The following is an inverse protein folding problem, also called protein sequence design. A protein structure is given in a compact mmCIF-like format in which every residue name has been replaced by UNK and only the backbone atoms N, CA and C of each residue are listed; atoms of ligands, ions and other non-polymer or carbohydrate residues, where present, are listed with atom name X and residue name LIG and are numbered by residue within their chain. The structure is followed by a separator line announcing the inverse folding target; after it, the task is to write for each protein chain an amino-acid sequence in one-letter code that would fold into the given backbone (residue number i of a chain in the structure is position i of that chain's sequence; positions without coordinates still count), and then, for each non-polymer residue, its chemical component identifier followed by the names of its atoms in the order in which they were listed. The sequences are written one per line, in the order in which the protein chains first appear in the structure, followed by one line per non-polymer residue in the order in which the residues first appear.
data_IF_464815524839
#
_entry.id   IF_464815524839
#
_cell.length_a   1.000
_cell.length_b   1.000
_cell.length_c   1.000
_cell.angle_alpha   90.00
_cell.angle_beta   90.00
_cell.angle_gamma   90.00
#
_symmetry.space_group_name_H-M   'P 1'
#
loop_
_entity.id
_entity.type
_entity.pdbx_description
1 polymer ?
#
# COMPACT_ATOMS: atom_id res chain seq x y z
N UNK A 1 0.75 3.31 -12.65
CA UNK A 1 1.97 3.97 -12.57
C UNK A 1 2.76 3.39 -11.38
N UNK A 2 3.91 4.18 -11.78
CA UNK A 2 4.82 4.02 -10.24
C UNK A 2 6.14 5.51 -10.53
N UNK A 3 6.52 6.22 -9.37
CA UNK A 3 7.46 6.93 -9.47
C UNK A 3 8.54 6.39 -8.40
N UNK A 4 9.73 6.06 -8.38
CA UNK A 4 10.60 5.73 -7.57
C UNK A 4 11.43 6.52 -7.05
N UNK A 5 11.77 6.64 -6.24
CA UNK A 5 12.85 8.36 -5.17
C UNK A 5 13.57 7.41 -4.79
N UNK A 6 15.01 7.26 -4.76
CA UNK A 6 16.30 6.61 -3.96
C UNK A 6 17.14 7.40 -4.10
N UNK A 7 18.28 7.16 -3.11
CA UNK A 7 18.98 8.03 -3.07
C UNK A 7 20.30 8.17 -4.01
N UNK A 8 21.77 7.89 -3.81
CA UNK A 8 22.44 7.86 -4.91
C UNK A 8 22.39 5.94 -5.17
N UNK A 9 22.69 5.76 -6.27
CA UNK A 9 22.23 4.22 -6.56
C UNK A 9 23.70 3.82 -6.37
N UNK A 10 24.78 4.32 -6.65
CA UNK A 10 26.34 3.41 -6.56
C UNK A 10 26.87 3.26 -4.96
N UNK A 11 26.38 3.82 -3.63
CA UNK A 11 26.22 3.58 -2.64
C UNK A 11 25.34 1.48 -2.67
N UNK A 12 26.03 0.68 -2.34
CA UNK A 12 25.42 -0.73 -2.17
C UNK A 12 24.27 -0.85 -1.62
N UNK A 13 24.40 -0.10 -0.40
CA UNK A 13 22.76 0.13 0.25
C UNK A 13 21.99 0.25 -0.05
N UNK A 14 22.19 1.57 -1.07
CA UNK A 14 20.90 1.93 -1.91
C UNK A 14 20.15 1.60 -3.57
N UNK A 15 21.41 1.13 -3.74
CA UNK A 15 20.70 -0.11 -4.41
C UNK A 15 20.07 -1.11 -4.26
N UNK A 16 20.55 -1.46 -3.17
CA UNK A 16 19.70 -2.80 -2.41
C UNK A 16 18.36 -2.81 -2.15
N UNK A 17 18.31 -1.36 -1.46
CA UNK A 17 16.84 -1.23 -1.11
C UNK A 17 16.41 -0.74 -3.01
N UNK A 18 16.68 -0.08 -3.95
CA UNK A 18 15.95 -0.24 -4.80
C UNK A 18 15.67 -1.43 -5.16
N UNK A 19 16.58 -2.21 -5.70
CA UNK A 19 16.28 -3.52 -6.16
C UNK A 19 15.18 -4.36 -5.04
N UNK A 20 15.53 -4.13 -3.87
CA UNK A 20 14.43 -4.93 -3.19
C UNK A 20 12.58 -4.53 -3.40
N UNK A 21 13.04 -2.88 -3.67
CA UNK A 21 11.83 -1.94 -3.50
C UNK A 21 10.82 -2.51 -5.11
N UNK A 22 12.06 -2.74 -5.89
CA UNK A 22 11.43 -3.22 -7.48
C UNK A 22 10.80 -5.28 -7.73
N UNK A 23 12.06 -5.63 -6.97
CA UNK A 23 11.17 -6.62 -6.56
C UNK A 23 9.98 -7.44 -5.93
N UNK A 24 9.44 -6.29 -4.79
CA UNK A 24 8.50 -6.75 -3.83
C UNK A 24 6.93 -5.59 -4.60
N UNK A 25 7.62 -4.78 -5.44
CA UNK A 25 6.71 -4.38 -6.78
C UNK A 25 6.37 -5.10 -7.82
N UNK A 26 6.81 -6.06 -8.04
CA UNK A 26 7.13 -7.02 -9.15
C UNK A 26 6.02 -8.23 -8.57
N UNK A 27 6.56 -7.99 -7.47
CA UNK A 27 5.49 -9.95 -6.85
C UNK A 27 4.41 -9.27 -6.85
N UNK A 28 3.91 -8.21 -5.76
CA UNK A 28 2.88 -7.69 -5.52
C UNK A 28 1.67 -7.67 -6.93
N UNK A 29 2.40 -7.05 -8.02
CA UNK A 29 1.81 -6.57 -9.37
C UNK A 29 1.10 -7.97 -10.39
N UNK A 30 2.73 -9.06 -10.16
CA UNK A 30 1.75 -10.14 -10.34
C UNK A 30 0.98 -11.25 -9.93
N UNK A 31 1.04 -10.83 -8.39
CA UNK A 31 -0.68 -11.48 -7.52
C UNK A 31 -1.19 -10.91 -8.02
N UNK A 32 -1.65 -9.63 -7.60
CA UNK A 32 -2.75 -8.93 -8.07
C UNK A 32 -3.42 -8.72 -9.40
N UNK A 33 -2.55 -9.40 -10.14
CA UNK A 33 -2.70 -8.77 -11.74
C UNK A 33 -2.52 -7.37 -12.07
N UNK A 34 -2.36 -6.76 -11.70
CA UNK A 34 -2.17 -5.21 -12.18
C UNK A 34 -0.93 -4.73 -12.48
N UNK A 35 -0.77 -4.93 -13.87
CA UNK A 35 0.34 -4.13 -14.15
C UNK A 35 1.06 -2.27 -14.08
N UNK A 36 2.44 -2.50 -14.02
CA UNK A 36 2.55 -1.02 -14.16
C UNK A 36 2.94 -0.51 -15.43
N UNK A 37 1.74 0.11 -16.19
CA UNK A 37 1.99 0.70 -17.61
C UNK A 37 2.85 1.73 -18.12
N UNK A 38 3.75 2.49 -16.51
CA UNK A 38 4.44 3.65 -17.00
C UNK A 38 4.90 3.78 -15.45
N UNK A 39 6.02 4.66 -15.71
CA UNK A 39 6.07 5.30 -14.58
C UNK A 39 7.69 6.24 -14.73
N UNK A 40 8.00 7.15 -13.67
CA UNK A 40 9.26 7.50 -13.55
C UNK A 40 10.25 7.17 -12.66
N UNK A 41 11.68 7.18 -12.82
CA UNK A 41 12.89 7.08 -11.73
C UNK A 41 13.53 8.34 -11.51
N UNK A 42 13.80 8.71 -9.72
CA UNK A 42 14.45 9.58 -10.06
C UNK A 42 15.73 9.11 -8.20
N UNK A 43 16.53 9.27 -8.95
CA UNK A 43 18.13 9.05 -8.13
C UNK A 43 18.71 9.92 -7.90
N UNK A 44 19.60 9.88 -6.85
CA UNK A 44 20.33 10.99 -6.24
C UNK A 44 19.86 12.00 -5.67
N UNK A 45 18.59 11.63 -4.59
CA UNK A 45 18.10 12.22 -3.58
C UNK A 45 18.51 12.40 -2.91
N UNK A 46 19.52 13.07 -2.25
CA UNK A 46 20.52 13.19 -1.00
C UNK A 46 20.68 14.62 -0.95
N UNK A 47 20.80 14.90 0.30
CA UNK A 47 21.59 16.57 0.75
C UNK A 47 23.01 16.42 2.25
N UNK A 48 24.02 16.85 1.36
CA UNK A 48 24.40 16.98 2.49
C UNK A 48 24.93 15.23 2.77
N UNK A 49 24.97 14.30 1.61
CA UNK A 49 25.42 12.66 1.96
C UNK A 49 24.55 12.08 2.39
N UNK A 50 23.18 12.48 3.11
CA UNK A 50 22.49 11.87 3.85
C UNK A 50 21.22 11.72 2.19
N UNK A 51 20.52 10.42 2.15
CA UNK A 51 19.55 9.96 1.26
C UNK A 51 18.31 9.88 1.58
N UNK A 52 17.29 10.33 0.85
CA UNK A 52 15.73 10.31 1.58
C UNK A 52 15.65 8.90 2.04
N UNK A 53 14.51 8.84 2.50
CA UNK A 53 13.55 7.35 2.49
C UNK A 53 13.56 6.30 1.34
N UNK A 54 13.78 5.41 1.18
CA UNK A 54 12.95 4.89 -0.27
C UNK A 54 11.97 4.71 -0.64
N UNK A 55 11.37 6.00 -1.34
CA UNK A 55 9.81 6.16 -1.38
C UNK A 55 9.25 5.64 -2.79
N UNK A 56 9.11 4.58 -2.89
CA UNK A 56 8.09 4.52 -4.36
C UNK A 56 6.81 4.85 -3.75
N UNK A 57 6.80 5.50 -5.03
CA UNK A 57 4.56 5.83 -5.33
C UNK A 57 4.51 5.48 -6.20
N UNK A 58 3.01 4.47 -5.69
CA UNK A 58 2.20 4.04 -6.35
C UNK A 58 0.58 4.67 -7.34
N UNK A 59 0.49 4.61 -8.29
CA UNK A 59 -0.55 5.28 -8.94
C UNK A 59 -1.27 4.01 -9.22
N UNK A 60 -2.45 3.76 -8.61
CA UNK A 60 -3.42 3.11 -9.40
C UNK A 60 -4.86 3.64 -10.07
N UNK A 61 -5.48 2.98 -11.01
CA UNK A 61 -6.49 3.20 -11.81
C UNK A 61 -7.38 2.03 -12.26
N UNK A 62 -8.74 2.26 -11.62
CA UNK A 62 -9.47 1.44 -12.29
C UNK A 62 -10.69 1.85 -12.54
N UNK A 63 -11.80 0.88 -13.44
CA UNK A 63 -12.97 1.24 -13.83
C UNK A 63 -13.96 1.08 -12.78
N UNK A 64 -15.14 1.59 -12.79
CA UNK A 64 -16.26 1.27 -12.33
C UNK A 64 -17.37 1.52 -13.63
N UNK A 65 -18.38 -0.33 -13.94
CA UNK A 65 -18.90 0.02 -14.70
C UNK A 65 -20.04 1.14 -14.26
N UNK A 66 -20.72 0.72 -13.53
CA UNK A 66 -21.54 2.03 -12.18
C UNK A 66 -20.86 2.57 -11.25
N UNK A 67 -21.05 3.93 -11.72
CA UNK A 67 -20.36 5.10 -10.68
C UNK A 67 -21.14 5.02 -9.43
N UNK A 68 -22.61 4.31 -9.14
CA UNK A 68 -23.50 4.49 -8.37
C UNK A 68 -22.96 3.41 -7.21
N UNK A 69 -21.96 2.30 -7.87
CA UNK A 69 -21.20 1.61 -6.61
C UNK A 69 -20.76 1.93 -5.89
N UNK A 70 -20.10 2.88 -5.62
CA UNK A 70 -19.15 3.51 -5.31
C UNK A 70 -19.46 3.57 -3.51
N UNK A 71 -18.15 2.74 -2.88
CA UNK A 71 -18.24 2.62 -1.23
C UNK A 71 -18.12 4.27 -0.70
N UNK A 72 -19.23 4.16 0.39
CA UNK A 72 -18.46 5.40 1.22
C UNK A 72 -17.68 5.05 2.23
N UNK A 73 -16.66 6.04 2.79
CA UNK A 73 -16.21 6.10 3.86
C UNK A 73 -16.49 5.91 5.16
N UNK A 74 -17.67 6.67 5.46
CA UNK A 74 -18.49 6.47 6.90
C UNK A 74 -19.33 5.67 7.05
N UNK A 75 -19.63 5.88 8.07
CA UNK A 75 -21.09 4.88 8.40
C UNK A 75 -22.54 5.45 7.96
N UNK A 76 -23.38 4.53 7.55
CA UNK A 76 -24.56 5.04 6.37
C UNK A 76 -25.80 5.35 7.46
N UNK A 77 -26.02 4.19 8.03
CA UNK A 77 -27.16 4.21 9.02
C UNK A 77 -27.20 3.49 10.35
N UNK A 78 -28.05 3.63 11.16
CA UNK A 78 -28.39 3.47 12.60
C UNK A 78 -28.52 1.79 12.00
N UNK A 79 -28.01 1.04 12.73
CA UNK A 79 -28.25 -0.33 13.04
C UNK A 79 -27.42 -0.90 11.97
N UNK A 80 -26.31 -0.85 11.25
CA UNK A 80 -25.32 -1.25 10.34
C UNK A 80 -24.38 -1.91 11.34
N UNK A 81 -24.22 -2.88 10.79
CA UNK A 81 -22.81 -4.25 11.47
C UNK A 81 -21.84 -3.48 11.20
N UNK A 82 -20.82 -3.49 12.07
CA UNK A 82 -19.74 -3.28 11.29
C UNK A 82 -18.67 -4.39 11.90
N UNK A 83 -17.64 -4.85 10.63
CA UNK A 83 -17.01 -5.77 10.77
C UNK A 83 -15.30 -5.23 10.10
N UNK A 84 -14.35 -6.18 11.21
CA UNK A 84 -13.05 -5.56 10.91
C UNK A 84 -12.79 -6.91 9.80
N UNK A 85 -12.41 -6.49 8.54
CA UNK A 85 -11.36 -7.90 7.60
C UNK A 85 -10.15 -7.87 7.48
N UNK A 86 -10.03 -8.92 7.90
CA UNK A 86 -8.23 -9.47 8.06
C UNK A 86 -7.48 -9.62 9.50
N UNK A 87 -6.85 -9.68 9.81
CA UNK A 87 -6.50 -10.47 10.67
C UNK A 87 -5.17 -9.39 11.42
N UNK A 88 -4.95 -9.31 12.75
CA UNK A 88 -4.12 -8.12 12.91
C UNK A 88 -3.02 -9.00 14.25
N UNK A 89 -1.55 -8.49 14.26
CA UNK A 89 -0.64 -9.33 14.85
C UNK A 89 0.49 -7.99 15.69
N UNK A 90 1.61 -8.60 15.58
CA UNK A 90 2.73 -7.77 16.48
C UNK A 90 2.88 -6.44 15.52
N UNK A 91 2.04 -5.68 14.58
CA UNK A 91 2.40 -5.20 13.37
C UNK A 91 2.82 -3.54 13.70
N UNK A 92 3.39 -3.11 14.72
CA UNK A 92 3.83 -1.99 15.22
C UNK A 92 4.65 -1.33 14.80
N UNK A 93 5.64 -2.21 13.96
CA UNK A 93 7.14 -1.81 13.73
C UNK A 93 7.21 -1.24 12.51
N UNK A 94 7.53 0.33 12.69
CA UNK A 94 7.74 1.40 11.39
C UNK A 94 5.97 2.36 11.23
N UNK A 95 5.12 2.06 12.45
CA UNK A 95 4.31 2.67 12.42
C UNK A 95 4.62 4.31 13.29
N UNK A 96 2.93 5.16 12.83
CA UNK A 96 3.20 6.28 13.89
C UNK A 96 3.01 6.14 15.07
N UNK A 97 2.56 5.21 15.49
CA UNK A 97 2.74 5.31 17.23
C UNK A 97 4.09 5.06 17.51
N UNK A 98 4.83 4.53 16.84
CA UNK A 98 6.24 4.48 17.24
C UNK A 98 6.73 5.58 17.08
N UNK A 99 6.72 6.11 15.93
CA UNK A 99 7.67 7.88 15.79
C UNK A 99 7.38 8.58 16.88
N UNK A 100 5.97 8.43 16.67
CA UNK A 100 5.11 9.61 17.76
C UNK A 100 5.34 9.75 19.16
N UNK A 101 5.28 8.19 19.50
CA UNK A 101 5.20 7.65 21.17
C UNK A 101 6.81 8.10 21.67
N UNK A 102 7.39 7.34 20.67
CA UNK A 102 8.95 6.85 21.25
C UNK A 102 10.21 7.72 20.44
N UNK A 103 9.61 8.21 19.51
CA UNK A 103 10.48 9.38 18.63
C UNK A 103 11.61 8.42 17.35
N UNK A 104 11.17 6.86 17.61
CA UNK A 104 12.00 5.94 16.57
C UNK A 104 11.33 5.80 15.59
N UNK A 105 12.02 5.59 14.29
CA UNK A 105 11.45 4.92 13.18
C UNK A 105 12.77 3.00 12.86
N UNK A 106 11.62 2.61 13.91
CA UNK A 106 12.19 1.22 14.37
C UNK A 106 11.21 -0.04 13.85
N UNK A 107 11.72 -1.17 14.33
CA UNK A 107 10.88 -2.29 14.07
C UNK A 107 10.57 -3.19 12.94
N UNK A 108 10.11 -4.39 13.05
CA UNK A 108 9.80 -4.58 11.26
C UNK A 108 8.38 -4.68 11.18
N UNK A 109 8.06 -4.19 9.91
CA UNK A 109 6.55 -3.43 9.24
C UNK A 109 5.82 -5.01 9.70
N UNK A 110 4.86 -4.79 9.37
CA UNK A 110 3.56 -5.67 9.34
C UNK A 110 3.72 -6.97 8.04
N UNK A 111 3.68 -8.01 8.24
CA UNK A 111 3.42 -9.34 7.37
C UNK A 111 2.58 -8.64 6.49
N UNK A 112 2.99 -9.06 5.07
CA UNK A 112 1.64 -9.10 4.00
C UNK A 112 1.54 -10.21 3.38
N UNK A 113 0.61 -10.24 3.20
CA UNK A 113 -0.24 -11.56 2.39
C UNK A 113 -1.19 -11.13 1.10
N UNK A 114 -0.19 -11.59 0.00
CA UNK A 114 -0.77 -11.05 -1.21
C UNK A 114 -2.23 -11.82 -1.83
N UNK A 115 -1.77 -12.99 -0.97
CA UNK A 115 -3.41 -14.27 -1.04
C UNK A 115 -4.76 -12.93 -0.84
N UNK A 116 -4.26 -12.80 0.80
CA UNK A 116 -5.44 -12.75 1.56
C UNK A 116 -5.63 -11.27 1.17
N UNK A 117 -4.92 -10.35 0.49
CA UNK A 117 -5.16 -8.78 -0.05
C UNK A 117 -6.05 -8.96 -1.23
N UNK A 118 -5.76 -10.31 -2.64
CA UNK A 118 -6.05 -10.47 -3.05
C UNK A 118 -7.98 -10.95 -3.20
N UNK A 119 -8.37 -11.72 -2.38
CA UNK A 119 -9.21 -12.24 -1.89
C UNK A 119 -10.02 -11.12 -1.35
N UNK A 120 -9.86 -9.89 -0.42
CA UNK A 120 -9.87 -8.94 0.35
C UNK A 120 -10.45 -7.75 -0.89
N UNK A 121 -9.89 -7.66 -1.61
CA UNK A 121 -10.10 -6.77 -2.96
C UNK A 121 -11.15 -7.05 -4.07
N UNK A 122 -11.16 -8.47 -4.49
CA UNK A 122 -12.50 -9.27 -4.73
C UNK A 122 -13.46 -9.30 -4.08
N UNK A 123 -13.58 -9.51 -2.85
CA UNK A 123 -14.88 -9.17 -1.62
C UNK A 123 -15.52 -8.10 -1.68
N UNK A 124 -14.30 -7.09 -1.25
CA UNK A 124 -15.08 -5.02 -1.38
C UNK A 124 -15.91 -5.21 -2.82
N UNK A 125 -15.07 -5.38 -3.87
CA UNK A 125 -15.52 -5.14 -5.25
C UNK A 125 -16.86 -5.98 -5.93
N UNK A 126 -17.37 -7.23 -5.15
CA UNK A 126 -18.02 -7.96 -5.48
C UNK A 126 -19.30 -7.70 -4.60
N UNK A 127 -19.14 -7.09 -3.06
CA UNK A 127 -19.63 -6.89 -2.09
C UNK A 127 -20.29 -5.30 -2.40
N UNK A 128 -19.59 -4.64 -2.64
CA UNK A 128 -20.46 -3.36 -3.21
C UNK A 128 -21.42 -3.33 -4.55
N UNK A 129 -20.95 -4.48 -5.69
CA UNK A 129 -21.32 -4.45 -6.80
C UNK A 129 -23.11 -5.24 -6.35
N UNK A 130 -22.88 -6.11 -5.31
CA UNK A 130 -24.28 -6.68 -4.95
C UNK A 130 -25.00 -5.62 -4.10
N UNK A 131 -24.74 -4.38 -3.74
CA UNK A 131 -25.14 -3.84 -2.73
C UNK A 131 -25.07 -4.43 -1.00
N UNK A 132 -24.08 -5.13 -1.01
CA UNK A 132 -23.99 -6.28 0.62
C UNK A 132 -23.60 -5.27 1.03
N UNK A 133 -22.51 -4.64 0.53
CA UNK A 133 -21.71 -3.30 1.62
C UNK A 133 -22.00 -2.09 1.20
N UNK A 134 -22.40 -1.15 2.41
CA UNK A 134 -23.24 0.10 2.24
C UNK A 134 -21.88 1.12 2.20
N UNK A 135 -20.71 0.93 3.06
CA UNK A 135 -19.71 1.29 2.75
C UNK A 135 -18.41 0.77 3.70
N UNK A 136 -17.05 1.18 3.03
CA UNK A 136 -15.65 0.69 3.26
C UNK A 136 -14.56 1.85 4.00
N UNK A 137 -13.57 1.22 4.61
CA UNK A 137 -12.63 1.78 4.67
C UNK A 137 -11.23 1.04 5.09
N UNK A 138 -10.42 1.46 4.53
CA UNK A 138 -8.74 0.59 4.99
C UNK A 138 -8.25 2.11 5.77
#
# INVERSE_FOLDING_TARGET
TNCLNFGNPEKPEVMGQLVKAIQGMGEACRRLEIPITGGNVSLYNETDGRAIYPTPVMGVVGLLEDADTVLRRWFVEEGDLVYLLGTTGEDLGGSELVKVVHGKIAGRPPRLDLEAEKRLHALLAEGAARGILRSAHD
#
